data_IF_744185062052
#
_entry.id   IF_744185062052
#
_cell.length_a   1.000
_cell.length_b   1.000
_cell.length_c   1.000
_cell.angle_alpha   90.00
_cell.angle_beta   90.00
_cell.angle_gamma   90.00
#
_symmetry.space_group_name_H-M   'P 1'
#
loop_
_entity.id
_entity.type
_entity.pdbx_description
1 polymer ?
#
# COMPACT_ATOMS: atom_id res chain seq x y z
N UNK A 1 10.32 -9.94 25.23
CA UNK A 1 9.92 -9.06 26.72
C UNK A 1 10.35 -7.87 26.79
N UNK A 2 9.23 -6.73 27.02
CA UNK A 2 9.63 -5.83 26.62
C UNK A 2 8.37 -4.74 27.76
N UNK A 3 7.87 -4.98 28.97
CA UNK A 3 6.82 -4.50 29.55
C UNK A 3 7.02 -2.51 29.00
N UNK A 4 6.13 -1.97 28.64
CA UNK A 4 6.41 -0.92 28.83
C UNK A 4 5.00 -0.23 29.74
N UNK A 5 5.40 -0.19 30.89
CA UNK A 5 4.75 0.65 31.96
C UNK A 5 3.97 1.93 31.35
N UNK A 6 3.03 2.18 31.13
CA UNK A 6 2.46 3.28 31.19
C UNK A 6 2.26 4.10 32.37
N UNK A 7 3.13 4.85 33.13
CA UNK A 7 3.06 5.49 34.45
C UNK A 7 2.01 6.82 34.21
N UNK A 8 0.54 6.30 34.82
CA UNK A 8 -0.08 7.51 35.08
C UNK A 8 0.09 8.09 35.87
N UNK A 9 0.60 9.73 35.79
CA UNK A 9 0.67 10.45 36.41
C UNK A 9 -0.12 11.26 37.40
N UNK A 10 -1.05 10.96 38.39
CA UNK A 10 -1.31 11.03 39.32
C UNK A 10 -1.35 12.47 39.40
N UNK A 11 -1.48 13.79 38.85
CA UNK A 11 -1.33 14.85 39.53
C UNK A 11 -2.02 15.28 40.73
N UNK A 12 -1.79 14.87 41.79
CA UNK A 12 -2.24 15.31 43.65
C UNK A 12 -2.36 17.31 43.41
N UNK A 13 -3.35 17.86 42.85
CA UNK A 13 -3.31 19.04 43.41
C UNK A 13 -3.66 18.58 44.61
N UNK A 14 -2.98 19.34 45.37
CA UNK A 14 -2.96 20.03 46.77
C UNK A 14 -3.56 21.46 46.60
N UNK A 15 -4.57 21.62 46.85
CA UNK A 15 -5.20 22.95 47.02
C UNK A 15 -5.17 23.55 48.63
N UNK A 16 -3.96 24.15 48.39
CA UNK A 16 -4.00 25.34 49.48
C UNK A 16 -5.40 25.79 50.02
N UNK A 17 -5.85 25.44 51.13
CA UNK A 17 -6.73 25.90 51.86
C UNK A 17 -6.85 27.37 52.01
N UNK A 18 -6.97 28.54 51.72
CA UNK A 18 -6.73 30.02 51.57
C UNK A 18 -8.12 30.23 51.84
N UNK A 19 -8.05 30.48 53.37
CA UNK A 19 -9.01 30.94 54.08
C UNK A 19 -10.33 32.18 53.24
N UNK A 20 -10.99 31.78 52.92
CA UNK A 20 -12.06 32.88 52.13
C UNK A 20 -12.88 32.50 53.69
N UNK A 21 -13.42 33.76 53.77
CA UNK A 21 -14.23 34.18 54.93
C UNK A 21 -16.02 33.08 54.23
N UNK A 22 -16.57 32.00 55.15
CA UNK A 22 -17.53 31.19 54.87
C UNK A 22 -18.42 32.58 55.00
N UNK A 23 -18.97 33.30 53.65
CA UNK A 23 -20.33 34.21 53.58
C UNK A 23 -21.30 32.81 53.38
N UNK A 24 -22.52 33.91 54.45
CA UNK A 24 -23.29 33.43 54.84
C UNK A 24 -24.03 32.91 53.64
N UNK A 25 -24.27 32.23 52.81
CA UNK A 25 -25.18 31.78 51.74
C UNK A 25 -26.46 31.80 51.83
N UNK A 26 -27.20 32.92 51.60
CA UNK A 26 -28.50 33.00 52.27
C UNK A 26 -29.52 31.17 51.67
N UNK A 27 -30.37 31.34 52.94
CA UNK A 27 -30.87 30.10 52.14
C UNK A 27 -31.74 29.60 50.45
N UNK A 28 -32.30 31.04 50.43
CA UNK A 28 -32.70 31.45 49.33
C UNK A 28 -32.32 30.59 47.82
N UNK A 29 -31.04 30.96 47.66
CA UNK A 29 -30.32 30.40 46.67
C UNK A 29 -30.05 28.67 46.51
N UNK A 30 -30.23 28.28 47.53
CA UNK A 30 -29.80 27.00 47.59
C UNK A 30 -30.87 25.72 46.72
N UNK A 31 -31.82 25.96 46.28
CA UNK A 31 -32.90 25.48 45.10
C UNK A 31 -32.15 25.72 43.53
N UNK A 32 -31.49 26.52 43.09
CA UNK A 32 -30.89 27.41 42.59
C UNK A 32 -29.72 26.74 42.16
N UNK A 33 -28.51 26.38 43.13
CA UNK A 33 -27.33 25.86 42.87
C UNK A 33 -27.34 24.44 42.96
N UNK A 34 -28.36 23.94 43.53
CA UNK A 34 -28.89 22.05 43.11
C UNK A 34 -29.51 21.92 41.48
N UNK A 35 -30.15 22.99 41.23
CA UNK A 35 -30.46 23.08 39.96
C UNK A 35 -29.63 23.02 38.87
N UNK A 36 -28.23 23.97 39.01
CA UNK A 36 -27.07 24.36 38.50
C UNK A 36 -26.72 22.85 38.35
N UNK A 37 -26.52 22.16 39.46
CA UNK A 37 -25.48 21.25 40.12
C UNK A 37 -25.82 20.06 39.30
N UNK A 38 -27.40 19.43 39.38
CA UNK A 38 -27.88 18.78 38.45
C UNK A 38 -27.86 18.68 36.70
N UNK A 39 -27.95 19.78 36.38
CA UNK A 39 -28.06 20.00 34.87
C UNK A 39 -26.64 20.16 34.48
N UNK A 40 -25.39 20.13 35.13
CA UNK A 40 -23.94 20.36 34.79
C UNK A 40 -23.60 18.47 34.91
N UNK A 41 -24.30 17.34 36.02
CA UNK A 41 -23.92 16.05 35.86
C UNK A 41 -24.36 15.73 34.85
N UNK A 42 -26.10 16.36 34.45
CA UNK A 42 -26.64 15.61 32.67
C UNK A 42 -25.37 15.97 31.70
N UNK A 43 -25.32 17.40 31.83
CA UNK A 43 -24.11 17.56 30.38
C UNK A 43 -22.63 16.36 30.71
N UNK A 44 -22.26 16.04 31.74
CA UNK A 44 -21.49 15.51 31.64
C UNK A 44 -21.34 13.79 31.65
N UNK A 45 -22.87 13.46 32.19
CA UNK A 45 -23.23 12.18 31.05
C UNK A 45 -23.43 12.14 30.11
N UNK A 46 -24.08 13.40 29.56
CA UNK A 46 -24.07 13.37 27.97
C UNK A 46 -22.91 13.71 27.05
N UNK A 47 -21.66 14.25 27.46
CA UNK A 47 -20.72 14.40 27.03
C UNK A 47 -19.99 13.06 27.13
N UNK A 48 -19.64 12.24 28.46
CA UNK A 48 -19.47 10.40 28.30
C UNK A 48 -20.40 9.79 27.41
N UNK A 49 -21.47 10.13 26.88
CA UNK A 49 -21.97 9.23 26.11
C UNK A 49 -21.66 9.26 24.50
N UNK A 50 -21.31 10.64 24.83
CA UNK A 50 -20.90 10.97 23.35
C UNK A 50 -19.41 10.61 23.06
N UNK A 51 -18.63 10.79 23.96
CA UNK A 51 -17.34 10.09 24.07
C UNK A 51 -17.06 8.71 23.75
N UNK A 52 -17.85 7.95 23.91
CA UNK A 52 -17.75 6.44 24.04
C UNK A 52 -18.76 6.15 22.83
N UNK A 53 -19.50 6.59 22.08
CA UNK A 53 -20.32 6.85 20.84
C UNK A 53 -18.88 6.88 19.87
N UNK A 54 -18.64 7.85 19.75
CA UNK A 54 -17.06 8.25 18.94
C UNK A 54 -16.11 7.18 18.98
N UNK A 55 -15.82 6.85 20.06
CA UNK A 55 -14.57 5.69 20.56
C UNK A 55 -15.07 4.23 19.96
N UNK A 56 -16.16 3.87 19.71
CA UNK A 56 -16.89 2.69 19.64
C UNK A 56 -16.87 2.70 17.76
N UNK A 57 -17.14 3.95 17.23
CA UNK A 57 -17.23 4.59 16.26
C UNK A 57 -15.52 4.18 15.31
N UNK A 58 -14.66 5.07 15.67
CA UNK A 58 -13.43 4.76 15.71
C UNK A 58 -12.92 3.36 15.37
N UNK A 59 -13.57 2.36 16.61
CA UNK A 59 -12.96 0.93 16.59
C UNK A 59 -13.69 0.51 15.37
N UNK A 60 -14.81 0.62 14.61
CA UNK A 60 -15.32 0.18 13.62
C UNK A 60 -14.67 0.34 12.96
N UNK A 61 -14.57 1.31 12.25
CA UNK A 61 -13.61 2.56 11.11
C UNK A 61 -12.07 1.52 11.16
N UNK A 62 -11.19 1.36 12.14
CA UNK A 62 -10.18 0.55 12.07
C UNK A 62 -10.38 -1.17 11.86
N UNK A 63 -11.37 -1.64 12.43
CA UNK A 63 -11.62 -2.78 12.11
C UNK A 63 -12.05 -3.36 10.57
N UNK A 64 -12.80 -2.03 10.40
CA UNK A 64 -12.89 -2.03 8.60
C UNK A 64 -11.73 -1.91 7.63
N UNK A 65 -11.21 -1.08 8.15
CA UNK A 65 -9.72 -1.23 7.93
C UNK A 65 -9.12 -1.48 7.57
N UNK A 66 -8.86 -2.47 8.93
CA UNK A 66 -7.57 -4.15 8.16
C UNK A 66 -8.53 -4.70 7.76
N UNK A 67 -9.66 -5.29 7.81
CA UNK A 67 -10.44 -6.11 7.15
C UNK A 67 -10.27 -6.20 5.49
N UNK A 68 -10.42 -4.46 4.81
CA UNK A 68 -10.06 -3.92 3.71
C UNK A 68 -8.94 -4.39 3.18
N UNK A 69 -7.78 -4.40 3.78
CA UNK A 69 -6.29 -4.61 3.86
C UNK A 69 -6.16 -6.15 3.60
N UNK A 70 -6.49 -6.94 4.57
CA UNK A 70 -6.67 -8.52 4.50
C UNK A 70 -6.65 -8.87 3.17
N UNK A 71 -8.45 -8.23 2.58
CA UNK A 71 -9.20 -8.56 1.47
C UNK A 71 -8.14 -8.63 0.32
N UNK A 72 -7.40 -6.84 0.25
CA UNK A 72 -7.10 -6.63 -0.90
C UNK A 72 -5.38 -7.58 -0.93
N UNK A 73 -5.10 -7.75 0.23
CA UNK A 73 -3.83 -9.06 0.41
C UNK A 73 -4.33 -10.52 -0.14
N UNK A 74 -5.22 -11.00 -0.06
CA UNK A 74 -5.77 -11.96 -0.14
C UNK A 74 -6.18 -12.25 -1.77
N UNK A 75 -6.72 -11.30 -2.73
CA UNK A 75 -6.91 -10.84 -4.00
C UNK A 75 -5.84 -11.00 -4.33
N UNK A 76 -4.68 -10.26 -4.08
CA UNK A 76 -3.35 -10.15 -4.81
C UNK A 76 -2.71 -11.52 -4.63
N UNK A 77 -2.51 -12.68 -3.57
CA UNK A 77 -1.98 -13.59 -3.43
C UNK A 77 -2.92 -14.83 -4.08
N UNK A 78 -4.03 -14.33 -5.00
CA UNK A 78 -4.97 -15.40 -6.10
C UNK A 78 -4.72 -15.11 -7.37
N UNK A 79 -4.15 -14.05 -7.54
CA UNK A 79 -3.66 -13.16 -8.83
C UNK A 79 -2.41 -13.58 -9.36
N UNK A 80 -1.67 -13.45 -8.37
CA UNK A 80 0.02 -13.68 -8.36
C UNK A 80 -0.20 -15.44 -8.61
N UNK A 81 -1.03 -16.27 -7.58
CA UNK A 81 -1.21 -17.91 -8.08
C UNK A 81 -1.56 -18.55 -9.59
N UNK A 82 -3.04 -17.35 -9.82
CA UNK A 82 -3.09 -16.97 -11.26
C UNK A 82 -2.28 -17.18 -12.33
N UNK A 83 -1.41 -16.34 -11.84
CA UNK A 83 -0.24 -15.78 -12.61
C UNK A 83 0.65 -17.42 -12.73
N UNK A 84 1.64 -17.37 -11.94
CA UNK A 84 2.05 -18.72 -11.59
C UNK A 84 1.58 -19.92 -12.36
N UNK A 85 0.80 -20.37 -12.13
CA UNK A 85 -0.37 -21.43 -13.14
C UNK A 85 -0.54 -21.00 -14.89
N UNK A 86 -0.49 -20.18 -15.33
CA UNK A 86 -0.45 -18.89 -16.45
C UNK A 86 1.05 -19.44 -16.98
N UNK A 87 1.95 -18.71 -16.15
CA UNK A 87 3.23 -19.21 -16.68
C UNK A 87 3.84 -20.51 -16.97
N UNK A 88 3.10 -21.49 -16.17
CA UNK A 88 3.37 -23.24 -16.20
C UNK A 88 2.80 -23.22 -17.40
N UNK A 89 1.84 -22.93 -18.02
CA UNK A 89 1.61 -23.59 -19.19
C UNK A 89 2.09 -22.49 -20.33
N UNK A 90 2.16 -21.69 -20.19
CA UNK A 90 3.47 -20.77 -21.09
C UNK A 90 4.45 -21.35 -21.44
N UNK A 91 5.20 -22.16 -20.55
CA UNK A 91 6.23 -22.83 -20.37
C UNK A 91 6.16 -24.27 -21.77
N UNK A 92 5.09 -24.53 -21.79
CA UNK A 92 4.56 -26.23 -22.35
C UNK A 92 3.72 -25.37 -23.86
N UNK A 93 3.62 -24.18 -24.03
CA UNK A 93 2.92 -23.54 -25.30
C UNK A 93 3.57 -22.62 -25.39
N UNK A 94 4.62 -22.17 -26.27
CA UNK A 94 5.73 -21.31 -26.96
C UNK A 94 4.42 -20.13 -27.50
N UNK A 95 4.24 -18.98 -26.88
CA UNK A 95 3.54 -18.13 -26.70
C UNK A 95 4.24 -17.01 -26.67
N UNK A 96 3.55 -15.59 -27.44
CA UNK A 96 4.16 -14.39 -27.79
C UNK A 96 4.44 -13.77 -26.98
N UNK A 97 5.15 -13.59 -25.73
CA UNK A 97 5.84 -12.51 -25.11
C UNK A 97 7.24 -11.92 -25.27
N UNK A 98 7.30 -10.84 -25.41
CA UNK A 98 8.86 -10.56 -25.73
C UNK A 98 9.56 -9.77 -23.90
N UNK A 99 10.23 -11.01 -23.85
CA UNK A 99 11.05 -10.61 -22.05
C UNK A 99 12.40 -9.95 -22.59
N UNK A 100 11.92 -8.97 -22.14
CA UNK A 100 13.16 -7.83 -21.95
C UNK A 100 14.28 -8.03 -20.36
N UNK A 101 15.06 -8.63 -20.69
CA UNK A 101 15.85 -8.99 -18.84
C UNK A 101 16.84 -7.60 -18.34
N UNK A 102 17.02 -8.02 -17.62
CA UNK A 102 18.47 -7.13 -16.54
C UNK A 102 18.66 -6.12 -17.24
N UNK A 103 18.87 -5.99 -18.88
CA UNK A 103 19.47 -5.43 -19.33
C UNK A 103 19.05 -3.35 -19.51
N UNK A 104 17.76 -3.75 -19.44
CA UNK A 104 16.92 -2.37 -19.05
C UNK A 104 16.89 -1.53 -17.96
N UNK A 105 17.48 -1.90 -16.73
CA UNK A 105 17.92 -1.12 -15.55
C UNK A 105 18.96 -1.11 -15.08
N UNK A 106 19.87 -0.69 -14.23
CA UNK A 106 20.86 -0.85 -12.98
C UNK A 106 20.30 -1.54 -11.80
N UNK A 107 21.49 -2.04 -11.14
CA UNK A 107 20.76 -2.89 -9.69
C UNK A 107 20.14 -1.55 -9.02
N UNK A 108 18.98 -2.14 -8.53
CA UNK A 108 18.42 -1.52 -7.87
C UNK A 108 17.83 -0.19 -8.40
N UNK A 109 18.06 -0.01 -9.50
CA UNK A 109 17.67 0.86 -10.57
C UNK A 109 16.14 0.47 -10.64
N UNK A 110 14.90 2.00 -11.49
CA UNK A 110 13.62 1.71 -11.96
C UNK A 110 13.76 3.09 -13.22
N UNK A 111 14.94 3.65 -13.75
CA UNK A 111 15.24 4.38 -14.45
C UNK A 111 15.79 3.39 -15.71
N UNK A 112 14.52 3.40 -17.11
CA UNK A 112 15.98 2.29 -17.51
C UNK A 112 17.22 3.40 -18.48
N UNK A 113 18.62 2.74 -18.29
CA UNK A 113 19.16 2.92 -19.28
C UNK A 113 19.25 3.15 -20.64
N UNK A 114 20.44 3.93 -21.19
CA UNK A 114 20.67 4.02 -22.35
C UNK A 114 20.45 3.10 -23.36
N UNK A 115 21.05 2.14 -22.84
CA UNK A 115 21.03 0.55 -23.38
C UNK A 115 19.90 -0.59 -23.79
N UNK A 116 19.12 -0.31 -22.31
CA UNK A 116 17.99 -0.15 -22.12
C UNK A 116 16.87 0.24 -23.24
N UNK A 117 17.03 1.33 -23.39
CA UNK A 117 16.07 2.18 -24.15
C UNK A 117 16.38 1.78 -25.54
N UNK A 118 17.33 1.52 -26.24
CA UNK A 118 17.79 1.05 -27.57
C UNK A 118 17.25 -0.11 -27.44
N UNK A 119 17.09 -1.13 -26.63
CA UNK A 119 16.55 -2.60 -26.62
C UNK A 119 14.76 -2.49 -26.94
N UNK A 120 14.41 -1.38 -26.04
CA UNK A 120 12.95 -1.16 -26.84
C UNK A 120 12.42 -0.39 -27.57
N UNK A 121 12.70 0.20 -27.92
CA UNK A 121 12.75 0.13 -30.00
C UNK A 121 12.19 -0.26 -31.00
N UNK A 122 12.15 -1.52 -31.00
CA UNK A 122 12.32 -2.70 -31.46
C UNK A 122 10.48 -2.96 -31.22
N UNK A 123 10.68 -2.66 -29.94
CA UNK A 123 9.22 -3.54 -29.17
C UNK A 123 8.31 -2.01 -29.76
N UNK A 124 8.71 -0.84 -29.63
CA UNK A 124 7.89 0.02 -30.04
C UNK A 124 7.51 0.31 -31.59
N UNK A 125 8.26 -0.35 -32.35
CA UNK A 125 7.74 -0.60 -33.98
C UNK A 125 6.91 -2.24 -33.99
N UNK A 126 7.31 -2.74 -33.35
CA UNK A 126 5.91 -3.74 -33.53
C UNK A 126 4.68 -3.71 -32.77
N UNK A 127 4.94 -2.46 -31.97
CA UNK A 127 2.99 -2.62 -31.49
C UNK A 127 3.08 -1.52 -32.14
N UNK A 128 3.11 -0.40 -32.57
CA UNK A 128 2.87 0.48 -33.65
C UNK A 128 2.31 -0.05 -35.22
N UNK A 129 2.73 -1.49 -35.35
CA UNK A 129 2.04 -2.22 -36.18
C UNK A 129 0.97 -2.84 -35.90
N UNK A 130 0.39 -3.20 -34.50
CA UNK A 130 -0.86 -3.61 -33.92
C UNK A 130 -1.34 -2.32 -33.07
N UNK A 131 -2.06 -1.08 -33.73
CA UNK A 131 -2.66 -0.05 -33.22
C UNK A 131 -3.89 -0.52 -32.21
N UNK A 132 -4.82 -1.52 -32.66
CA UNK A 132 -5.99 -1.58 -31.80
C UNK A 132 -5.56 -2.62 -30.73
N UNK A 133 -4.17 -3.31 -30.73
CA UNK A 133 -3.77 -4.68 -29.36
C UNK A 133 -3.84 -4.20 -28.13
N UNK A 134 -4.84 -4.64 -26.70
CA UNK A 134 -4.22 -4.22 -25.83
C UNK A 134 -2.71 -4.94 -25.60
N UNK A 135 -1.78 -4.09 -24.47
CA UNK A 135 -0.44 -4.52 -23.77
C UNK A 135 -0.61 -4.50 -22.90
N UNK A 136 0.28 -5.22 -22.28
CA UNK A 136 0.78 -6.01 -20.52
C UNK A 136 2.08 -5.96 -20.30
N UNK A 137 2.40 -5.04 -19.61
CA UNK A 137 3.72 -4.67 -19.00
C UNK A 137 3.78 -5.33 -17.68
N UNK A 138 4.69 -5.62 -17.36
CA UNK A 138 4.43 -7.16 -15.96
C UNK A 138 6.01 -6.66 -15.27
N UNK A 139 6.70 -6.26 -14.20
CA UNK A 139 7.47 -6.14 -14.06
C UNK A 139 8.04 -7.27 -12.43
N UNK A 140 9.60 -7.68 -12.79
CA UNK A 140 9.45 -8.56 -11.94
C UNK A 140 11.18 -8.23 -10.76
N UNK A 141 11.09 -9.06 -9.90
CA UNK A 141 12.57 -8.78 -9.23
C UNK A 141 13.13 -10.18 -9.15
N UNK A 142 14.62 -9.97 -8.51
CA UNK A 142 15.08 -11.80 -8.14
C UNK A 142 14.50 -11.16 -6.03
N UNK A 143 14.81 -12.44 -5.61
CA UNK A 143 14.47 -12.49 -3.72
C UNK A 143 15.49 -11.79 -3.45
N UNK A 144 16.35 -10.78 -3.70
CA UNK A 144 16.97 -9.66 -2.65
C UNK A 144 16.17 -8.48 -2.10
N UNK A 145 15.95 -8.44 -0.88
CA UNK A 145 15.60 -7.41 -0.19
C UNK A 145 14.01 -7.83 0.59
N UNK A 146 13.22 -6.82 0.43
CA UNK A 146 12.02 -7.29 1.38
C UNK A 146 10.98 -7.46 0.29
N UNK A 147 9.82 -8.38 0.65
CA UNK A 147 8.68 -8.15 -0.66
C UNK A 147 8.10 -6.81 -0.83
N UNK A 148 8.19 -6.16 0.22
CA UNK A 148 7.16 -5.29 -0.24
C UNK A 148 8.23 -3.81 -0.96
N UNK A 149 9.37 -4.00 -0.79
CA UNK A 149 10.36 -3.18 -1.35
C UNK A 149 10.73 -3.92 -2.66
N UNK A 150 10.69 -5.20 -3.25
CA UNK A 150 10.61 -5.85 -4.21
C UNK A 150 9.54 -5.57 -5.35
N UNK A 151 8.07 -5.58 -4.87
CA UNK A 151 7.27 -5.18 -5.29
C UNK A 151 6.88 -3.87 -5.93
N UNK A 152 6.99 -1.89 -5.06
CA UNK A 152 7.62 -1.14 -5.27
C UNK A 152 8.39 -1.19 -6.32
N UNK A 153 9.68 -1.93 -6.35
CA UNK A 153 10.56 -1.63 -7.51
C UNK A 153 9.85 -2.39 -8.80
N UNK A 154 9.56 -3.32 -8.96
CA UNK A 154 8.85 -3.88 -9.71
C UNK A 154 7.98 -3.44 -10.28
N UNK A 155 6.76 -2.25 -9.69
CA UNK A 155 6.22 -1.54 -9.80
C UNK A 155 6.80 -0.53 -10.41
N UNK A 156 7.00 0.39 -10.15
CA UNK A 156 8.24 1.53 -10.85
C UNK A 156 8.94 1.14 -12.08
N UNK A 157 9.53 -0.08 -12.33
CA UNK A 157 10.03 -0.35 -13.45
C UNK A 157 9.59 -0.78 -14.28
N UNK A 158 7.89 -1.37 -13.99
CA UNK A 158 7.23 -1.70 -15.06
C UNK A 158 6.18 -0.44 -15.76
N UNK A 159 6.31 0.94 -14.78
CA UNK A 159 5.65 2.02 -15.11
C UNK A 159 6.96 3.04 -16.27
N UNK A 160 8.07 2.48 -15.88
CA UNK A 160 8.95 3.46 -16.25
C UNK A 160 9.02 2.83 -18.27
N UNK A 161 8.70 1.78 -18.17
CA UNK A 161 9.00 1.13 -19.66
C UNK A 161 7.27 1.20 -20.00
N UNK A 162 6.27 2.11 -19.69
CA UNK A 162 5.10 1.78 -19.90
C UNK A 162 5.36 3.50 -20.14
N UNK A 163 6.22 4.44 -19.40
CA UNK A 163 6.13 6.05 -19.92
C UNK A 163 7.15 5.99 -20.95
N UNK A 164 8.25 5.17 -21.54
CA UNK A 164 8.62 5.08 -22.53
C UNK A 164 8.05 5.20 -23.88
N UNK A 165 6.71 4.09 -23.55
CA UNK A 165 6.25 3.81 -24.50
C UNK A 165 4.95 4.55 -25.19
N UNK A 166 4.48 5.28 -23.61
CA UNK A 166 3.70 6.35 -24.39
C UNK A 166 5.03 7.93 -24.91
N UNK A 167 5.92 7.67 -24.44
CA UNK A 167 6.75 8.68 -24.71
C UNK A 167 6.83 8.41 -26.46
N UNK A 168 7.10 7.48 -26.93
CA UNK A 168 6.99 6.61 -27.76
C UNK A 168 5.93 6.68 -29.13
N UNK A 169 5.04 6.93 -28.79
CA UNK A 169 3.38 7.40 -29.41
C UNK A 169 2.99 6.32 -29.39
N UNK A 170 3.01 5.41 -28.69
CA UNK A 170 1.76 4.45 -28.01
C UNK A 170 1.22 4.93 -26.87
N UNK A 171 -0.60 4.96 -27.30
CA UNK A 171 -1.47 5.59 -26.62
C UNK A 171 -1.36 4.65 -25.43
N UNK A 172 -1.74 5.47 -24.24
CA UNK A 172 -1.65 5.03 -22.62
C UNK A 172 -3.24 3.81 -22.47
N UNK A 173 -3.85 4.71 -23.39
CA UNK A 173 -5.14 3.49 -23.24
C UNK A 173 -5.07 2.01 -23.61
N UNK A 174 -3.99 1.95 -24.21
CA UNK A 174 -3.49 0.32 -24.43
C UNK A 174 -2.75 -0.51 -23.41
N UNK A 175 -2.28 0.61 -22.57
CA UNK A 175 -1.38 -0.15 -21.59
C UNK A 175 -1.72 -0.26 -20.32
N UNK A 176 -1.24 -1.54 -19.57
CA UNK A 176 -1.31 -1.92 -18.11
C UNK A 176 -0.27 -2.11 -17.69
N UNK A 177 0.32 -1.49 -16.94
CA UNK A 177 1.36 -1.75 -16.04
C UNK A 177 1.59 -2.95 -14.74
N UNK A 178 2.41 -3.37 -14.05
CA UNK A 178 1.90 -4.10 -12.63
C UNK A 178 3.08 -4.64 -12.39
N UNK A 179 3.62 -4.42 -11.51
CA UNK A 179 4.70 -5.11 -10.44
C UNK A 179 4.08 -6.08 -9.73
N UNK A 180 5.05 -7.26 -10.21
CA UNK A 180 4.63 -8.50 -8.85
C UNK A 180 5.82 -8.87 -7.99
N UNK A 181 7.03 -8.18 -8.32
CA UNK A 181 8.37 -8.22 -7.01
C UNK A 181 8.57 -9.91 -7.60
N UNK A 182 9.15 -10.22 -6.52
CA UNK A 182 9.43 -11.68 -6.30
C UNK A 182 8.72 -13.23 -6.55
N UNK A 183 7.56 -12.69 -6.28
CA UNK A 183 6.14 -13.53 -6.04
C UNK A 183 6.35 -14.38 -7.61
N UNK A 184 6.74 -14.07 -8.33
CA UNK A 184 6.42 -15.16 -9.91
C UNK A 184 7.98 -15.31 -10.40
N UNK A 185 9.05 -16.19 -9.76
CA UNK A 185 10.58 -15.91 -10.29
C UNK A 185 10.19 -17.22 -11.59
N UNK A 186 11.67 -17.08 -12.61
CA UNK A 186 11.17 -17.93 -13.92
C UNK A 186 12.83 -18.61 -13.51
N UNK A 187 13.48 -18.46 -12.60
CA UNK A 187 14.81 -18.99 -12.32
C UNK A 187 15.11 -19.37 -10.47
N UNK A 188 15.49 -20.24 -10.11
CA UNK A 188 16.00 -20.14 -8.37
C UNK A 188 16.93 -18.65 -8.29
N UNK A 189 16.48 -18.21 -7.10
CA UNK A 189 17.11 -17.36 -6.85
C UNK A 189 19.10 -17.57 -6.62
N UNK A 190 19.40 -18.80 -6.61
CA UNK A 190 20.62 -19.55 -5.96
C UNK A 190 22.13 -18.83 -6.24
N UNK A 191 22.28 -18.59 -7.87
CA UNK A 191 22.98 -17.95 -8.45
C UNK A 191 22.87 -16.68 -8.80
N UNK A 192 24.21 -15.75 -8.50
CA UNK A 192 23.87 -14.02 -10.10
C UNK A 192 23.09 -13.67 -10.98
N UNK A 193 23.41 -14.83 -11.94
CA UNK A 193 22.61 -15.58 -13.21
C UNK A 193 21.49 -15.70 -13.29
N UNK A 194 21.51 -16.44 -12.15
CA UNK A 194 19.60 -16.83 -11.79
C UNK A 194 18.65 -15.75 -11.67
N UNK A 195 19.21 -15.03 -10.31
CA UNK A 195 18.78 -13.36 -9.87
C UNK A 195 18.79 -12.62 -11.45
N UNK A 196 19.85 -12.74 -12.36
CA UNK A 196 19.50 -11.72 -13.38
C UNK A 196 18.17 -12.29 -14.33
N UNK A 197 18.08 -13.60 -14.67
CA UNK A 197 16.80 -13.70 -15.35
C UNK A 197 15.38 -13.48 -14.62
N UNK A 198 15.09 -13.48 -13.33
CA UNK A 198 14.47 -12.81 -12.13
C UNK A 198 14.00 -11.34 -12.68
N UNK A 199 15.24 -10.79 -12.58
CA UNK A 199 15.02 -9.25 -12.76
C UNK A 199 14.96 -9.17 -14.14
N UNK A 200 13.54 -8.81 -14.54
CA UNK A 200 12.67 -8.81 -16.07
C UNK A 200 11.65 -7.79 -16.22
N UNK A 201 11.87 -7.55 -17.09
CA UNK A 201 10.21 -6.92 -17.48
C UNK A 201 9.43 -7.30 -18.74
N UNK A 202 8.70 -8.10 -19.19
CA UNK A 202 7.72 -8.77 -19.51
C UNK A 202 6.95 -7.78 -20.30
N UNK A 203 6.91 -7.66 -21.98
CA UNK A 203 5.63 -7.23 -22.51
C UNK A 203 5.06 -7.86 -23.24
N UNK A 204 3.87 -7.99 -23.03
CA UNK A 204 2.94 -8.89 -23.74
C UNK A 204 1.64 -8.34 -24.83
N UNK A 205 1.13 -8.80 -25.40
CA UNK A 205 -0.13 -8.30 -26.47
C UNK A 205 -0.66 -9.86 -25.92
N UNK A 206 -1.88 -9.80 -25.10
CA UNK A 206 -2.58 -10.77 -25.12
C UNK A 206 -3.73 -10.58 -26.25
N UNK A 207 -3.70 -12.30 -26.97
CA UNK A 207 -4.93 -12.71 -27.92
C UNK A 207 -6.22 -12.33 -27.93
#
# INVERSE_FOLDING_TARGET
MCRRYVLISLITCFFAASLFPVGYVKAENLPLAEKQAAAAREQVARARENADRAALTALIAEKQAVWADQEATSARRAEVERKRAELKARKTAHGSGLTVGDVLFAPAQSKPTTAGKRKLLPVVTLLKKQPHRKIRIEGYTDSSGSESVNLDLSQRRADAVRDFLIENGISPRRITARGYGEAISVASNTTIAEQRENRRVEVSVPR
#
